data_IF_124637834983
#
_entry.id   IF_124637834983
#
_cell.length_a   1.000
_cell.length_b   1.000
_cell.length_c   1.000
_cell.angle_alpha   90.00
_cell.angle_beta   90.00
_cell.angle_gamma   90.00
#
_symmetry.space_group_name_H-M   'P 1'
#
loop_
_entity.id
_entity.type
_entity.pdbx_description
1 polymer ?
#
# COMPACT_ATOMS: atom_id res chain seq x y z
N UNK A 1 5.68 -40.31 -13.46
CA UNK A 1 5.18 -39.77 -14.78
C UNK A 1 6.03 -38.54 -14.28
N UNK A 2 7.28 -37.84 -15.40
CA UNK A 2 7.83 -36.32 -14.77
C UNK A 2 7.15 -35.37 -14.23
N UNK A 3 7.39 -35.09 -13.01
CA UNK A 3 6.70 -34.00 -12.27
C UNK A 3 7.47 -32.52 -13.00
N UNK A 4 7.16 -32.63 -14.36
CA UNK A 4 7.83 -31.19 -14.79
C UNK A 4 6.43 -30.41 -15.08
N UNK A 5 6.57 -29.24 -14.35
CA UNK A 5 5.47 -28.03 -14.08
C UNK A 5 4.80 -27.87 -15.29
N UNK A 6 3.39 -27.85 -15.77
CA UNK A 6 2.77 -27.41 -16.87
C UNK A 6 2.79 -26.11 -17.69
N UNK A 7 3.43 -25.16 -16.63
CA UNK A 7 3.52 -23.46 -17.31
C UNK A 7 4.76 -23.39 -16.59
N UNK A 8 5.21 -22.58 -17.79
CA UNK A 8 7.04 -21.86 -17.48
C UNK A 8 6.59 -20.37 -17.16
N UNK A 9 6.39 -19.59 -16.74
CA UNK A 9 6.22 -18.01 -15.97
C UNK A 9 7.67 -17.50 -16.54
N UNK A 10 8.01 -17.13 -17.89
CA UNK A 10 8.81 -16.50 -18.52
C UNK A 10 9.17 -15.11 -18.37
N UNK A 11 10.10 -14.32 -17.23
CA UNK A 11 10.74 -13.13 -17.56
C UNK A 11 11.35 -12.64 -18.63
N UNK A 12 11.08 -11.55 -19.13
CA UNK A 12 11.87 -11.11 -20.48
C UNK A 12 11.92 -9.13 -20.11
N UNK A 13 13.51 -8.73 -20.74
CA UNK A 13 13.49 -7.59 -20.67
C UNK A 13 13.91 -6.52 -22.41
N UNK A 14 13.67 -5.50 -22.30
CA UNK A 14 13.62 -5.14 -23.70
C UNK A 14 14.64 -5.11 -24.71
N UNK A 15 15.45 -5.78 -24.38
CA UNK A 15 16.77 -7.02 -25.04
C UNK A 15 16.17 -8.37 -25.19
N UNK A 16 14.96 -8.93 -25.21
CA UNK A 16 14.76 -9.96 -26.04
C UNK A 16 14.98 -9.83 -27.20
N UNK A 17 15.17 -11.22 -28.03
CA UNK A 17 15.56 -12.20 -27.63
C UNK A 17 17.31 -12.42 -27.13
N UNK A 18 17.38 -11.49 -26.82
CA UNK A 18 19.21 -11.77 -27.10
C UNK A 18 19.02 -11.74 -25.16
N UNK A 19 18.70 -10.71 -24.42
CA UNK A 19 18.59 -11.11 -22.93
C UNK A 19 18.37 -11.87 -22.71
N UNK A 20 17.60 -13.40 -22.77
CA UNK A 20 17.05 -14.34 -22.31
C UNK A 20 18.07 -15.46 -22.25
N UNK A 21 17.75 -16.08 -20.71
CA UNK A 21 18.67 -17.20 -20.40
C UNK A 21 19.01 -18.40 -21.51
N UNK A 22 19.41 -19.13 -20.82
CA UNK A 22 19.32 -20.52 -22.24
C UNK A 22 18.07 -21.25 -21.45
N UNK A 23 17.76 -21.29 -19.87
CA UNK A 23 16.70 -21.77 -19.79
C UNK A 23 15.28 -21.55 -20.15
N UNK A 24 14.90 -19.86 -20.18
CA UNK A 24 13.61 -19.27 -21.10
C UNK A 24 13.79 -19.77 -22.26
N UNK A 25 14.61 -19.82 -23.48
CA UNK A 25 15.06 -20.54 -24.57
C UNK A 25 14.49 -21.58 -24.52
N UNK A 26 14.91 -22.34 -23.75
CA UNK A 26 14.79 -23.58 -23.90
C UNK A 26 12.90 -23.98 -23.67
N UNK A 27 12.39 -23.39 -22.62
CA UNK A 27 11.32 -23.42 -22.43
C UNK A 27 10.30 -22.61 -23.25
N UNK A 28 10.78 -21.40 -24.11
CA UNK A 28 9.65 -21.04 -25.46
C UNK A 28 9.74 -22.21 -26.70
N UNK A 29 11.18 -22.42 -26.67
CA UNK A 29 11.12 -23.35 -27.98
C UNK A 29 10.56 -24.69 -27.55
N UNK A 30 10.30 -25.30 -26.45
CA UNK A 30 9.46 -26.64 -26.44
C UNK A 30 7.96 -26.44 -25.71
N UNK A 31 7.94 -25.00 -26.07
CA UNK A 31 6.28 -24.56 -25.36
C UNK A 31 5.53 -24.60 -26.76
N UNK A 32 4.24 -25.18 -26.38
CA UNK A 32 2.83 -25.44 -27.38
C UNK A 32 2.34 -23.96 -27.51
N UNK A 33 1.72 -23.38 -26.42
CA UNK A 33 1.52 -21.95 -26.14
C UNK A 33 2.45 -20.89 -25.85
N UNK A 34 2.51 -19.69 -26.13
CA UNK A 34 3.37 -18.64 -25.14
C UNK A 34 2.49 -17.60 -25.55
N UNK A 35 1.87 -17.00 -24.27
CA UNK A 35 0.60 -16.25 -23.58
C UNK A 35 1.66 -14.92 -23.21
N UNK A 36 1.00 -13.97 -23.48
CA UNK A 36 1.18 -12.50 -23.01
C UNK A 36 1.19 -11.61 -23.86
N UNK A 37 1.18 -10.29 -23.41
CA UNK A 37 1.02 -9.05 -24.00
C UNK A 37 1.61 -8.80 -24.90
N UNK A 38 0.91 -8.27 -26.20
CA UNK A 38 1.38 -8.15 -27.16
C UNK A 38 2.83 -7.63 -27.38
N UNK A 39 2.86 -6.86 -26.55
CA UNK A 39 4.55 -5.90 -26.56
C UNK A 39 5.57 -6.86 -26.58
N UNK A 40 5.19 -7.99 -25.75
CA UNK A 40 6.21 -9.36 -25.48
C UNK A 40 6.65 -10.23 -26.59
N UNK A 41 5.24 -10.52 -27.16
CA UNK A 41 4.83 -11.67 -28.10
C UNK A 41 5.64 -11.15 -29.08
N UNK A 42 5.80 -9.83 -29.59
CA UNK A 42 6.54 -9.12 -30.51
C UNK A 42 8.33 -9.01 -29.94
N UNK A 43 8.65 -9.00 -29.13
CA UNK A 43 9.85 -9.14 -28.87
C UNK A 43 10.73 -10.43 -29.01
N UNK A 44 9.63 -11.68 -29.24
CA UNK A 44 10.23 -12.81 -28.98
C UNK A 44 10.81 -13.28 -30.57
N UNK A 45 11.33 -14.33 -30.92
CA UNK A 45 11.55 -14.75 -32.51
C UNK A 45 10.62 -15.16 -33.00
N UNK A 46 10.61 -15.89 -34.27
CA UNK A 46 9.55 -16.90 -34.57
C UNK A 46 9.85 -18.22 -33.78
N UNK A 47 9.15 -19.02 -33.34
CA UNK A 47 8.67 -19.82 -32.98
C UNK A 47 7.29 -20.53 -32.87
N UNK A 48 7.61 -21.95 -32.89
CA UNK A 48 6.77 -23.20 -33.40
C UNK A 48 5.29 -22.82 -32.83
N UNK A 49 5.42 -22.25 -31.51
CA UNK A 49 4.44 -22.17 -30.65
C UNK A 49 3.65 -21.40 -30.91
N UNK A 50 2.21 -21.29 -30.50
CA UNK A 50 0.82 -20.60 -30.77
C UNK A 50 1.35 -19.54 -30.06
N UNK A 51 1.43 -18.11 -30.61
CA UNK A 51 1.17 -17.02 -29.73
C UNK A 51 0.45 -16.53 -29.32
N UNK A 52 -0.33 -16.39 -28.23
CA UNK A 52 -1.91 -16.32 -27.59
C UNK A 52 -1.78 -14.30 -26.69
N UNK A 53 -2.26 -13.56 -27.82
CA UNK A 53 -2.23 -12.01 -26.70
C UNK A 53 -2.64 -12.35 -25.41
N UNK A 54 -2.03 -11.88 -24.38
CA UNK A 54 -3.19 -11.67 -23.31
C UNK A 54 -4.08 -10.16 -23.00
N UNK A 55 -5.13 -11.00 -22.38
CA UNK A 55 -6.63 -9.73 -23.13
C UNK A 55 -6.27 -8.30 -22.12
N UNK A 56 -7.01 -7.24 -22.14
CA UNK A 56 -7.02 -6.22 -21.11
C UNK A 56 -8.83 -6.17 -21.35
N UNK A 57 -9.03 -6.56 -20.15
CA UNK A 57 -8.15 -5.96 -18.64
C UNK A 57 -7.71 -7.69 -18.11
N UNK A 58 -6.63 -7.47 -17.62
CA UNK A 58 -5.30 -8.44 -16.74
C UNK A 58 -6.36 -10.18 -16.61
N UNK A 59 -7.15 -9.78 -15.82
CA UNK A 59 -8.42 -10.68 -15.27
C UNK A 59 -8.81 -11.98 -16.19
N UNK A 60 -8.98 -11.00 -17.50
CA UNK A 60 -10.18 -12.19 -18.45
C UNK A 60 -8.59 -13.37 -18.83
N UNK A 61 -7.32 -12.84 -18.83
CA UNK A 61 -6.33 -13.86 -19.40
C UNK A 61 -6.20 -15.00 -18.02
N UNK A 62 -6.86 -15.22 -16.91
CA UNK A 62 -6.45 -16.02 -16.30
C UNK A 62 -6.71 -17.16 -16.85
N UNK A 63 -8.45 -17.01 -16.87
CA UNK A 63 -9.61 -18.38 -17.50
C UNK A 63 -8.78 -19.00 -18.65
N UNK A 64 -8.69 -18.21 -19.55
CA UNK A 64 -7.85 -18.62 -20.99
C UNK A 64 -6.22 -18.93 -20.72
N UNK A 65 -5.40 -19.04 -19.26
CA UNK A 65 -4.33 -19.43 -19.17
C UNK A 65 -5.06 -20.84 -19.02
N UNK A 66 -5.65 -21.08 -17.65
CA UNK A 66 -6.23 -22.46 -16.91
C UNK A 66 -6.87 -23.35 -18.18
N UNK A 67 -7.29 -22.83 -19.07
CA UNK A 67 -7.82 -23.84 -20.08
C UNK A 67 -6.50 -24.41 -20.93
N UNK A 68 -5.49 -24.10 -20.70
CA UNK A 68 -4.14 -24.79 -21.37
C UNK A 68 -3.39 -25.51 -20.43
N UNK A 69 -4.38 -25.58 -19.13
CA UNK A 69 -3.55 -26.17 -17.80
C UNK A 69 -3.45 -28.08 -18.33
N UNK A 70 -1.74 -28.47 -18.17
CA UNK A 70 -1.03 -29.75 -18.64
C UNK A 70 -0.89 -29.58 -19.67
N UNK A 71 -0.90 -28.39 -20.61
CA UNK A 71 -0.12 -28.51 -21.75
C UNK A 71 1.09 -27.40 -21.69
N UNK A 72 1.70 -27.76 -22.44
CA UNK A 72 3.49 -26.81 -22.46
C UNK A 72 3.25 -25.38 -23.01
N UNK A 73 3.10 -24.64 -21.74
CA UNK A 73 2.90 -23.37 -21.48
C UNK A 73 3.82 -22.54 -21.39
N UNK A 74 4.31 -21.31 -22.26
CA UNK A 74 5.16 -20.27 -21.55
C UNK A 74 4.29 -18.87 -21.64
N UNK A 75 4.18 -18.54 -20.07
CA UNK A 75 3.00 -17.23 -19.65
C UNK A 75 4.23 -16.01 -19.26
N UNK A 76 4.50 -15.12 -20.67
CA UNK A 76 5.60 -13.52 -20.84
C UNK A 76 5.13 -12.84 -19.16
N UNK A 77 6.58 -12.00 -19.01
CA UNK A 77 6.34 -11.43 -17.95
C UNK A 77 7.27 -10.58 -18.30
N UNK A 78 7.37 -8.97 -17.70
CA UNK A 78 8.59 -8.11 -17.39
C UNK A 78 9.57 -8.33 -16.58
N UNK A 79 10.76 -8.44 -16.79
CA UNK A 79 11.74 -8.74 -15.77
C UNK A 79 11.92 -10.30 -15.28
N UNK A 80 11.45 -9.93 -13.13
CA UNK A 80 11.08 -10.48 -12.58
C UNK A 80 9.94 -11.31 -12.63
N UNK A 81 9.09 -12.00 -12.85
CA UNK A 81 7.48 -12.28 -12.70
C UNK A 81 6.87 -11.61 -11.65
N UNK A 82 7.70 -11.96 -10.50
CA UNK A 82 7.32 -11.86 -8.99
C UNK A 82 7.50 -10.16 -8.19
N UNK A 83 8.55 -9.56 -8.84
CA UNK A 83 8.48 -8.18 -8.69
C UNK A 83 7.62 -7.25 -8.83
N UNK A 84 6.46 -7.16 -8.44
CA UNK A 84 5.36 -6.04 -9.38
C UNK A 84 5.10 -6.73 -10.84
N UNK A 85 5.47 -8.01 -11.31
CA UNK A 85 4.91 -8.91 -12.05
C UNK A 85 3.20 -9.82 -12.26
N UNK A 86 3.03 -9.99 -13.16
CA UNK A 86 2.23 -10.92 -13.20
C UNK A 86 2.03 -12.58 -12.51
N UNK A 87 3.26 -12.70 -12.29
CA UNK A 87 3.63 -14.22 -11.61
C UNK A 87 2.98 -14.22 -10.32
N UNK A 88 2.88 -13.13 -9.49
CA UNK A 88 2.08 -12.92 -8.36
C UNK A 88 0.04 -13.60 -8.24
N UNK A 89 -0.08 -12.84 -9.62
CA UNK A 89 -1.51 -13.39 -9.86
C UNK A 89 -1.71 -14.46 -10.44
N UNK A 90 -1.17 -14.49 -11.51
CA UNK A 90 -1.15 -16.13 -11.94
C UNK A 90 -1.05 -17.67 -11.09
N UNK A 91 -0.06 -17.61 -10.08
CA UNK A 91 0.43 -18.33 -9.29
C UNK A 91 -0.83 -18.53 -7.83
N UNK A 92 -1.55 -17.52 -7.80
CA UNK A 92 -2.48 -17.27 -7.06
C UNK A 92 -3.72 -18.81 -7.06
N UNK A 93 -3.72 -18.98 -8.87
CA UNK A 93 -4.61 -19.75 -9.22
C UNK A 93 -4.28 -21.48 -9.07
N UNK A 94 -2.87 -21.49 -8.90
CA UNK A 94 -1.87 -22.31 -8.92
C UNK A 94 -1.54 -23.56 -7.85
N UNK A 95 -1.37 -25.02 -8.14
CA UNK A 95 -0.43 -25.54 -6.76
C UNK A 95 0.85 -25.40 -7.26
N UNK A 96 1.89 -25.34 -5.84
CA UNK A 96 2.87 -24.61 -6.61
C UNK A 96 4.08 -25.89 -7.51
N UNK A 97 3.54 -26.96 -7.44
CA UNK A 97 4.25 -28.20 -8.69
C UNK A 97 3.70 -27.49 -10.06
N UNK A 98 2.72 -26.98 -10.54
CA UNK A 98 2.03 -26.81 -11.72
C UNK A 98 2.92 -25.70 -12.19
N UNK A 99 3.78 -24.96 -11.91
CA UNK A 99 4.48 -23.58 -12.57
C UNK A 99 5.95 -23.91 -12.13
N UNK A 100 6.91 -23.42 -12.63
CA UNK A 100 8.32 -23.05 -12.79
C UNK A 100 8.41 -21.47 -13.30
N UNK A 101 9.17 -20.58 -12.56
CA UNK A 101 9.66 -19.48 -12.96
C UNK A 101 10.98 -19.08 -13.31
N UNK A 102 11.03 -18.20 -14.38
CA UNK A 102 12.17 -17.93 -14.93
C UNK A 102 12.53 -16.33 -15.27
N UNK A 103 12.85 -16.40 -14.18
CA UNK A 103 13.21 -14.47 -14.01
C UNK A 103 14.15 -14.12 -14.93
N UNK A 104 14.04 -12.84 -15.68
CA UNK A 104 15.14 -11.86 -15.44
C UNK A 104 15.75 -10.84 -15.21
N UNK A 105 16.44 -10.28 -15.12
CA UNK A 105 17.05 -9.22 -14.15
C UNK A 105 15.68 -7.66 -14.46
N UNK A 106 15.33 -7.70 -12.59
CA UNK A 106 14.28 -6.87 -12.96
C UNK A 106 14.44 -5.09 -13.68
N UNK A 107 13.57 -4.35 -13.87
CA UNK A 107 13.52 -2.76 -14.18
C UNK A 107 14.57 -2.57 -13.41
N UNK A 108 14.32 -2.42 -11.69
CA UNK A 108 14.88 -1.70 -10.64
C UNK A 108 16.16 -1.95 -10.84
N UNK A 109 16.62 -3.27 -10.69
CA UNK A 109 17.96 -3.73 -10.69
C UNK A 109 18.71 -2.87 -12.00
N UNK A 110 18.18 -2.96 -12.95
CA UNK A 110 18.49 -2.30 -14.36
C UNK A 110 19.29 -0.67 -13.85
N UNK A 111 17.61 -0.39 -13.33
CA UNK A 111 17.57 1.33 -13.19
C UNK A 111 18.97 1.57 -12.00
N UNK A 112 18.61 0.47 -11.06
CA UNK A 112 20.08 0.64 -9.74
C UNK A 112 21.57 0.85 -10.50
N UNK A 113 21.69 -0.02 -11.49
CA UNK A 113 23.26 -0.26 -11.76
C UNK A 113 23.57 0.66 -12.33
N UNK A 114 22.29 1.22 -13.59
CA UNK A 114 22.51 2.46 -14.47
C UNK A 114 22.96 3.41 -13.57
N UNK A 115 21.98 3.65 -12.36
CA UNK A 115 22.36 5.26 -11.28
C UNK A 115 23.22 4.70 -9.95
N UNK A 116 23.84 3.55 -10.19
CA UNK A 116 24.97 3.48 -9.54
C UNK A 116 24.39 3.47 -7.94
N UNK A 117 22.79 3.13 -7.77
CA UNK A 117 22.05 2.64 -6.49
C UNK A 117 22.01 1.69 -5.77
N UNK A 118 22.37 1.40 -4.43
CA UNK A 118 22.02 0.19 -3.79
C UNK A 118 20.48 0.13 -3.97
N UNK A 119 20.30 -1.19 -3.99
CA UNK A 119 18.85 -1.56 -4.54
C UNK A 119 17.84 -1.56 -2.95
N UNK A 120 18.90 -2.14 -1.65
CA UNK A 120 18.52 -2.43 -0.43
C UNK A 120 18.05 -1.08 0.42
N UNK A 121 18.27 0.27 -0.48
CA UNK A 121 18.31 1.63 0.02
C UNK A 121 17.47 2.42 -0.64
N UNK A 122 17.20 2.18 -1.89
CA UNK A 122 16.29 2.30 -2.66
C UNK A 122 15.17 2.22 -2.93
N UNK A 123 13.89 2.97 -2.53
CA UNK A 123 12.71 2.77 -2.56
C UNK A 123 11.85 2.32 -4.42
N UNK A 124 11.80 0.62 -3.86
CA UNK A 124 10.90 0.69 -5.48
C UNK A 124 9.69 0.53 -5.41
N UNK A 125 9.04 1.53 -5.89
CA UNK A 125 7.34 1.18 -6.49
C UNK A 125 6.64 1.39 -7.75
N UNK A 126 5.93 0.40 -7.79
CA UNK A 126 5.04 -0.15 -9.13
C UNK A 126 4.00 0.26 -9.36
N UNK A 127 4.16 2.09 -9.61
CA UNK A 127 3.26 2.77 -9.91
C UNK A 127 2.96 2.72 -11.45
N UNK A 128 2.82 1.56 -12.03
CA UNK A 128 2.09 0.95 -13.30
C UNK A 128 0.70 0.73 -12.88
N UNK A 129 0.57 0.06 -11.74
CA UNK A 129 -0.67 0.06 -11.18
C UNK A 129 -1.38 0.37 -9.83
N UNK A 130 -0.74 1.49 -9.46
CA UNK A 130 -1.03 2.50 -8.49
C UNK A 130 -1.22 3.73 -8.55
N UNK A 131 -2.12 4.22 -7.54
CA UNK A 131 -1.67 5.58 -7.43
C UNK A 131 -0.49 6.54 -6.89
N UNK A 132 -0.05 7.40 -7.49
CA UNK A 132 1.04 8.31 -7.27
C UNK A 132 0.91 8.73 -5.70
N UNK A 133 0.26 8.73 -5.36
CA UNK A 133 0.24 8.97 -3.69
C UNK A 133 0.72 7.82 -2.54
N UNK A 134 0.76 6.50 -3.35
CA UNK A 134 1.76 5.70 -2.42
C UNK A 134 3.22 5.83 -2.52
N UNK A 135 3.76 6.93 -2.88
CA UNK A 135 5.06 7.68 -3.08
C UNK A 135 4.75 8.56 -1.81
N UNK A 136 4.22 9.06 -1.00
CA UNK A 136 3.67 9.63 0.29
C UNK A 136 4.31 9.35 1.76
N UNK A 137 4.68 8.42 1.79
CA UNK A 137 5.27 7.71 2.92
C UNK A 137 6.88 7.67 2.34
N UNK A 138 7.33 7.73 1.50
CA UNK A 138 8.82 7.26 0.80
C UNK A 138 9.13 8.90 0.57
N UNK A 139 8.74 9.68 0.11
CA UNK A 139 8.91 11.29 -0.19
C UNK A 139 9.59 11.96 1.37
N UNK A 140 11.09 12.05 1.24
CA UNK A 140 12.00 12.83 2.05
C UNK A 140 12.86 13.27 1.16
N UNK A 141 13.52 14.22 1.70
CA UNK A 141 14.33 15.07 0.98
C UNK A 141 15.72 14.18 0.98
N UNK A 142 16.54 13.63 -0.23
CA UNK A 142 17.52 13.06 -0.53
C UNK A 142 16.96 11.39 -0.57
N UNK A 143 15.32 11.21 -0.53
CA UNK A 143 15.38 9.70 -1.31
C UNK A 143 15.78 9.10 -1.77
N UNK A 144 15.61 7.93 -2.39
CA UNK A 144 16.22 7.19 -4.05
C UNK A 144 14.54 6.46 -4.10
N UNK A 145 14.60 6.97 -5.17
CA UNK A 145 13.03 5.83 -5.55
C UNK A 145 13.27 5.06 -7.10
N UNK A 146 12.82 4.24 -7.47
CA UNK A 146 12.86 3.81 -8.73
C UNK A 146 11.28 3.26 -8.80
N UNK A 147 10.46 3.90 -9.85
CA UNK A 147 8.71 4.17 -10.09
C UNK A 147 8.46 3.29 -11.51
N UNK A 148 8.00 2.49 -11.70
CA UNK A 148 7.52 1.76 -12.64
C UNK A 148 6.15 2.70 -12.96
N UNK A 149 6.06 3.44 -14.31
CA UNK A 149 5.03 4.14 -15.10
C UNK A 149 3.86 3.00 -15.92
N UNK A 150 2.70 3.45 -15.59
CA UNK A 150 1.69 2.68 -16.50
C UNK A 150 2.03 3.22 -18.15
N UNK A 151 2.61 3.99 -18.47
CA UNK A 151 2.57 4.43 -19.72
C UNK A 151 3.39 6.28 -19.90
N UNK A 152 3.88 6.61 -21.10
CA UNK A 152 4.40 8.06 -21.01
C UNK A 152 3.50 9.15 -20.39
N UNK A 153 2.23 9.07 -20.98
CA UNK A 153 1.58 10.18 -20.35
C UNK A 153 1.81 10.45 -18.77
N UNK A 154 2.35 9.11 -17.92
CA UNK A 154 2.37 9.47 -16.35
C UNK A 154 3.64 9.77 -16.39
N UNK A 155 4.10 10.26 -16.88
CA UNK A 155 5.84 10.90 -16.61
C UNK A 155 5.41 12.23 -16.18
N UNK A 156 3.84 12.62 -17.08
CA UNK A 156 3.74 14.24 -16.40
C UNK A 156 3.29 14.52 -15.08
N UNK A 157 2.04 13.23 -14.97
CA UNK A 157 1.61 13.01 -13.96
C UNK A 157 2.58 12.68 -12.81
N UNK A 158 3.51 12.06 -12.90
CA UNK A 158 4.44 11.82 -11.68
C UNK A 158 5.26 13.67 -11.69
N UNK A 159 5.95 13.98 -12.66
CA UNK A 159 6.25 15.57 -12.38
C UNK A 159 5.15 16.60 -11.58
N UNK A 160 4.00 16.60 -11.92
CA UNK A 160 2.85 17.44 -11.06
C UNK A 160 2.49 16.78 -9.90
N UNK A 161 2.51 15.63 -9.73
CA UNK A 161 2.69 15.17 -7.98
C UNK A 161 3.86 15.53 -6.92
N UNK A 162 5.14 15.28 -7.41
CA UNK A 162 5.94 15.77 -7.21
C UNK A 162 6.09 17.18 -6.99
N UNK A 163 5.74 17.96 -7.36
CA UNK A 163 5.42 19.06 -7.36
C UNK A 163 4.95 19.75 -6.30
N UNK A 164 3.30 19.18 -6.80
CA UNK A 164 2.24 19.82 -5.91
C UNK A 164 2.82 19.33 -4.29
N UNK A 165 3.33 18.22 -4.28
CA UNK A 165 4.13 17.91 -2.90
C UNK A 165 4.96 18.64 -2.36
N UNK A 166 5.28 19.52 -2.96
CA UNK A 166 6.73 20.50 -2.61
C UNK A 166 8.37 19.61 -2.86
N UNK A 167 8.29 18.74 -3.95
CA UNK A 167 9.25 18.32 -4.29
C UNK A 167 9.98 18.71 -5.60
N UNK A 168 9.08 19.61 -6.36
CA UNK A 168 9.28 19.65 -7.83
C UNK A 168 10.81 20.02 -7.91
N UNK A 169 11.97 20.39 -7.44
CA UNK A 169 13.75 20.26 -7.93
C UNK A 169 13.67 18.70 -8.05
N UNK A 170 13.16 18.03 -7.34
CA UNK A 170 13.63 16.60 -7.38
C UNK A 170 14.02 16.17 -8.89
N UNK A 171 14.99 15.33 -8.89
CA UNK A 171 15.84 15.44 -9.99
C UNK A 171 15.78 14.09 -10.74
N UNK A 172 14.98 14.03 -11.69
CA UNK A 172 14.16 12.63 -12.38
C UNK A 172 15.27 12.08 -13.39
N UNK A 173 15.68 11.02 -13.84
CA UNK A 173 16.21 9.98 -14.83
C UNK A 173 15.25 9.13 -15.42
N UNK A 174 14.38 9.13 -16.59
CA UNK A 174 13.45 8.39 -17.24
C UNK A 174 14.18 7.59 -18.21
N UNK A 175 13.85 6.20 -18.17
CA UNK A 175 14.37 5.46 -19.19
C UNK A 175 13.77 4.92 -19.67
N UNK A 176 12.82 5.12 -20.95
CA UNK A 176 12.32 4.38 -22.22
C UNK A 176 12.69 3.06 -22.75
N UNK A 177 12.19 1.78 -23.03
CA UNK A 177 12.71 0.83 -23.14
C UNK A 177 13.48 0.05 -22.78
N UNK A 178 14.01 0.34 -21.10
CA UNK A 178 15.33 0.21 -20.40
C UNK A 178 15.46 -0.93 -20.55
N UNK A 179 17.06 -1.23 -21.11
CA UNK A 179 17.96 -2.31 -21.24
C UNK A 179 18.10 -2.75 -22.66
N UNK A 180 17.21 -2.55 -23.21
CA UNK A 180 16.79 -2.79 -24.56
C UNK A 180 17.57 -1.97 -25.56
N UNK A 181 17.85 -2.01 -27.16
CA UNK A 181 18.16 -1.78 -28.30
C UNK A 181 17.33 0.25 -28.17
N UNK A 182 16.06 0.15 -27.96
CA UNK A 182 15.54 1.07 -28.19
C UNK A 182 15.80 2.36 -26.88
N UNK A 183 16.58 1.57 -25.85
CA UNK A 183 16.57 2.93 -25.15
C UNK A 183 16.53 3.94 -24.98
N UNK A 184 16.07 4.87 -24.16
CA UNK A 184 16.34 6.42 -24.12
C UNK A 184 16.45 7.07 -23.06
N UNK A 185 17.17 7.58 -22.44
CA UNK A 185 17.37 8.21 -20.98
C UNK A 185 16.93 9.73 -21.68
N UNK A 186 16.27 10.11 -20.60
CA UNK A 186 15.74 12.03 -20.38
C UNK A 186 16.00 11.99 -19.01
N UNK A 187 16.80 13.25 -18.69
CA UNK A 187 16.63 13.72 -17.65
C UNK A 187 16.47 15.23 -17.52
N UNK A 188 15.27 15.17 -16.37
CA UNK A 188 14.54 16.64 -15.82
C UNK A 188 14.39 16.49 -14.71
N UNK A 189 14.05 18.15 -14.16
CA UNK A 189 13.66 18.02 -12.59
C UNK A 189 12.08 18.07 -12.75
N UNK A 190 11.44 17.37 -12.04
CA UNK A 190 9.98 17.12 -11.47
C UNK A 190 9.13 18.38 -11.71
N UNK A 191 9.39 19.40 -11.41
CA UNK A 191 9.37 20.83 -11.76
C UNK A 191 9.17 21.46 -13.17
N UNK A 192 9.81 21.06 -13.90
CA UNK A 192 9.75 21.24 -15.74
C UNK A 192 8.95 20.55 -16.21
N UNK A 193 8.26 20.85 -16.86
CA UNK A 193 7.10 20.20 -17.73
C UNK A 193 8.00 19.35 -19.00
N UNK A 194 7.44 18.21 -19.21
CA UNK A 194 8.30 17.70 -20.26
C UNK A 194 8.34 17.91 -21.30
N UNK A 195 9.24 18.03 -22.82
CA UNK A 195 9.43 18.60 -23.95
C UNK A 195 9.05 17.86 -24.87
N UNK A 196 8.68 16.68 -24.00
CA UNK A 196 7.99 15.86 -25.72
C UNK A 196 7.70 14.25 -24.24
N UNK A 197 6.55 13.09 -25.88
CA UNK A 197 6.34 12.23 -25.34
C UNK A 197 7.18 11.43 -24.80
N UNK A 198 6.71 10.28 -24.04
CA UNK A 198 7.38 9.18 -23.82
C UNK A 198 6.40 7.64 -24.14
N UNK A 199 7.32 7.48 -24.53
CA UNK A 199 7.12 5.72 -24.96
C UNK A 199 6.85 4.78 -23.68
N UNK A 200 6.13 3.99 -24.02
CA UNK A 200 6.17 2.97 -23.65
C UNK A 200 6.93 1.75 -23.93
N UNK A 201 7.37 0.96 -22.59
CA UNK A 201 7.08 0.95 -21.37
C UNK A 201 8.33 2.07 -21.26
N UNK A 202 8.25 2.80 -19.73
CA UNK A 202 9.10 3.96 -18.62
C UNK A 202 8.94 3.93 -17.56
N UNK A 203 10.49 4.07 -17.28
CA UNK A 203 10.24 4.09 -15.53
C UNK A 203 11.20 5.25 -15.39
N UNK A 204 10.93 5.90 -13.92
CA UNK A 204 11.40 6.68 -13.62
C UNK A 204 12.52 6.74 -12.03
N UNK A 205 14.02 6.62 -12.32
CA UNK A 205 14.72 7.09 -11.16
C UNK A 205 14.59 8.36 -10.82
N UNK A 206 13.97 8.87 -9.63
CA UNK A 206 13.86 9.98 -8.41
C UNK A 206 14.56 9.76 -7.91
N UNK A 207 16.08 11.22 -7.30
CA UNK A 207 16.48 11.80 -6.48
C UNK A 207 15.28 12.96 -6.07
N UNK A 208 14.90 12.70 -4.60
CA UNK A 208 13.81 13.65 -3.98
C UNK A 208 14.42 14.75 -3.45
N UNK A 209 14.25 15.89 -3.59
CA UNK A 209 14.63 16.69 -3.68
C UNK A 209 13.47 18.12 -3.29
N UNK A 210 13.50 18.78 -2.07
CA UNK A 210 12.58 20.17 -2.18
C UNK A 210 12.47 20.09 -0.76
N UNK A 211 11.48 21.35 -0.43
CA UNK A 211 11.15 21.63 0.68
C UNK A 211 9.68 20.94 1.54
N UNK A 212 8.92 20.27 0.41
CA UNK A 212 7.86 19.54 0.77
C UNK A 212 7.79 18.41 1.99
N UNK A 213 6.90 18.95 3.01
CA UNK A 213 6.71 18.33 4.11
C UNK A 213 7.15 16.85 4.19
N UNK A 214 7.74 16.19 4.82
CA UNK A 214 8.13 14.23 4.45
C UNK A 214 7.61 14.10 6.07
N UNK A 215 6.73 12.61 5.84
CA UNK A 215 5.88 12.00 6.43
C UNK A 215 6.72 11.99 8.27
N UNK A 216 6.36 12.03 9.43
CA UNK A 216 7.16 11.99 10.49
C UNK A 216 6.77 10.38 10.95
N UNK A 217 7.83 9.78 11.18
CA UNK A 217 8.27 8.35 11.18
C UNK A 217 7.09 7.80 12.65
N UNK A 218 7.01 8.53 13.79
CA UNK A 218 6.28 8.20 14.43
C UNK A 218 5.11 8.68 15.14
N UNK A 219 4.25 7.73 15.40
CA UNK A 219 2.74 8.31 15.63
C UNK A 219 2.65 9.42 16.51
N UNK A 220 1.52 9.63 15.88
CA UNK A 220 0.75 11.06 16.48
C UNK A 220 1.47 12.50 15.44
N UNK A 221 1.14 11.93 14.08
CA UNK A 221 1.25 12.63 13.35
C UNK A 221 0.85 13.91 13.33
N UNK A 222 1.18 15.33 12.78
CA UNK A 222 0.57 16.36 13.34
C UNK A 222 -0.88 16.74 12.46
N UNK A 223 -2.09 17.09 13.11
CA UNK A 223 -3.52 17.38 12.91
C UNK A 223 -3.04 17.73 11.14
N UNK A 224 -2.50 18.67 10.64
CA UNK A 224 -2.98 18.97 9.38
C UNK A 224 -2.64 17.80 7.98
N UNK A 225 -2.09 16.47 8.45
CA UNK A 225 -2.18 15.66 7.73
C UNK A 225 -3.54 14.96 7.32
N UNK A 226 -4.43 15.50 8.33
CA UNK A 226 -6.02 14.67 8.09
C UNK A 226 -6.63 16.33 7.51
N UNK A 227 -7.13 15.90 6.83
CA UNK A 227 -8.80 16.81 6.48
C UNK A 227 -9.97 15.96 7.94
N UNK A 228 -10.30 17.19 8.69
CA UNK A 228 -11.48 16.81 9.69
C UNK A 228 -12.42 17.62 9.81
N UNK A 229 -13.60 17.75 10.17
CA UNK A 229 -14.82 18.27 10.50
C UNK A 229 -14.80 18.85 12.16
N UNK A 230 -13.57 18.57 12.49
CA UNK A 230 -13.04 19.45 13.68
C UNK A 230 -13.09 18.18 15.28
N UNK A 231 -14.06 17.10 14.72
CA UNK A 231 -13.92 15.95 15.49
C UNK A 231 -12.77 14.61 15.68
N UNK A 232 -11.71 15.15 14.88
CA UNK A 232 -10.26 14.20 14.76
C UNK A 232 -9.66 14.03 16.05
N UNK A 233 -9.62 12.78 16.94
CA UNK A 233 -8.46 12.44 17.60
C UNK A 233 -7.64 13.25 17.62
N UNK A 234 -6.94 14.27 18.38
CA UNK A 234 -5.63 15.14 18.46
C UNK A 234 -4.25 14.34 18.59
N UNK A 235 -3.20 14.73 17.91
CA UNK A 235 -1.92 14.30 17.72
C UNK A 235 -2.06 13.60 18.93
N UNK A 236 -1.56 14.33 20.23
CA UNK A 236 -0.96 13.44 21.29
C UNK A 236 -1.58 12.40 22.16
N UNK A 237 -3.19 12.60 21.71
CA UNK A 237 -4.26 11.53 21.93
C UNK A 237 -3.82 9.92 21.08
N UNK A 238 -3.58 10.45 19.77
CA UNK A 238 -3.72 9.29 18.75
C UNK A 238 -2.18 8.70 18.93
N UNK A 239 -0.98 9.24 19.30
CA UNK A 239 0.41 8.52 19.87
C UNK A 239 -0.10 7.77 20.92
N UNK A 240 -0.84 8.59 22.17
CA UNK A 240 -0.86 7.31 23.13
C UNK A 240 -2.04 6.08 22.53
N UNK A 241 -2.82 6.46 22.01
CA UNK A 241 -3.88 5.27 21.42
C UNK A 241 -2.80 4.79 20.55
N UNK A 242 -1.94 4.66 19.63
CA UNK A 242 -1.37 3.76 18.87
C UNK A 242 -0.16 3.66 19.96
N UNK A 243 0.19 3.82 20.80
CA UNK A 243 1.10 3.06 21.60
C UNK A 243 0.47 2.01 22.42
N UNK A 244 -0.43 1.94 22.87
CA UNK A 244 -1.79 1.30 23.10
C UNK A 244 -1.92 0.34 22.55
N UNK A 245 -2.48 0.61 21.38
CA UNK A 245 -2.58 -0.34 20.00
C UNK A 245 -1.47 -1.45 19.72
N UNK A 246 -0.45 -0.62 19.84
CA UNK A 246 0.90 -1.95 19.09
C UNK A 246 0.70 -2.21 18.12
N UNK A 247 0.78 -2.14 16.92
CA UNK A 247 0.52 -2.70 15.82
C UNK A 247 2.05 -3.65 15.81
N UNK A 248 2.04 -4.63 15.22
CA UNK A 248 2.90 -5.90 14.56
C UNK A 248 2.34 -6.38 13.22
N UNK A 249 3.45 -6.60 12.39
CA UNK A 249 3.54 -6.95 11.45
C UNK A 249 2.11 -8.08 11.02
N UNK A 250 1.44 -7.91 10.03
CA UNK A 250 0.19 -8.66 9.48
C UNK A 250 -1.01 -8.13 10.55
N UNK A 251 -0.95 -7.73 11.81
CA UNK A 251 -2.42 -7.61 12.39
C UNK A 251 -3.49 -6.93 11.47
N UNK A 252 -4.05 -7.12 12.25
CA UNK A 252 -5.38 -6.53 11.46
C UNK A 252 -6.46 -5.61 12.31
N UNK A 253 -6.22 -4.42 12.08
CA UNK A 253 -7.30 -3.52 12.70
C UNK A 253 -8.77 -3.31 12.73
N UNK A 254 -9.78 -3.61 13.57
CA UNK A 254 -11.06 -2.53 13.44
C UNK A 254 -11.02 -1.88 14.16
N UNK A 255 -11.06 -0.11 13.60
CA UNK A 255 -11.26 0.78 13.83
C UNK A 255 -13.15 1.16 13.88
N UNK A 256 -13.69 1.24 15.32
CA UNK A 256 -15.01 1.63 15.25
C UNK A 256 -15.36 3.00 16.38
N UNK A 257 -15.61 3.96 14.88
CA UNK A 257 -16.03 4.43 15.59
C UNK A 257 -14.74 5.91 14.24
N UNK A 258 -14.88 5.63 12.98
CA UNK A 258 -13.34 6.24 12.03
C UNK A 258 -13.61 7.72 12.60
N UNK A 259 -14.39 8.72 12.24
CA UNK A 259 -14.17 9.84 12.46
C UNK A 259 -13.81 10.31 11.21
N UNK A 260 -12.70 10.50 11.07
CA UNK A 260 -11.72 11.18 10.41
C UNK A 260 -9.98 10.15 9.75
N UNK A 261 -10.83 8.79 10.45
CA UNK A 261 -10.07 8.12 9.74
C UNK A 261 -8.10 7.87 9.99
N UNK A 262 -8.34 8.63 11.17
CA UNK A 262 -6.54 9.24 11.62
C UNK A 262 -5.73 7.90 12.63
N UNK A 263 -6.53 7.19 13.27
CA UNK A 263 -6.29 5.89 13.91
C UNK A 263 -5.63 4.87 12.97
N UNK A 264 -6.67 4.56 12.09
CA UNK A 264 -6.34 3.60 11.14
C UNK A 264 -5.31 3.73 10.13
N UNK A 265 -5.27 4.95 9.65
CA UNK A 265 -4.10 5.62 8.74
C UNK A 265 -3.32 5.44 9.23
N UNK A 266 -2.60 6.06 10.43
CA UNK A 266 -1.33 5.89 11.22
C UNK A 266 -0.84 4.35 11.51
N UNK A 267 -2.20 3.66 12.06
CA UNK A 267 -1.69 2.29 11.69
C UNK A 267 -1.39 1.52 10.67
N UNK A 268 -1.88 1.66 9.17
CA UNK A 268 -1.52 1.67 8.07
C UNK A 268 -0.01 2.26 7.72
N UNK A 269 0.20 3.31 7.93
CA UNK A 269 1.73 3.97 8.35
C UNK A 269 2.28 3.18 8.78
N UNK A 270 2.56 2.52 9.83
CA UNK A 270 3.56 2.05 10.71
C UNK A 270 3.87 0.38 9.42
N UNK A 271 2.91 -0.31 9.30
CA UNK A 271 3.86 -1.55 8.78
C UNK A 271 3.20 -1.63 6.86
N UNK A 272 3.72 -1.93 6.31
CA UNK A 272 2.82 -2.62 4.66
C UNK A 272 2.09 -3.60 5.26
N UNK A 273 2.18 -4.80 6.27
CA UNK A 273 1.75 -5.68 6.25
C UNK A 273 0.12 -5.55 6.83
N UNK A 274 0.51 -4.37 7.82
CA UNK A 274 -0.83 -4.62 8.64
C UNK A 274 -1.84 -4.15 7.97
N UNK A 275 -3.51 -4.75 8.37
CA UNK A 275 -4.92 -4.21 7.56
C UNK A 275 -5.05 -3.88 8.02
N UNK A 276 -6.26 -3.02 7.68
CA UNK A 276 -7.04 -2.07 9.08
C UNK A 276 -8.28 -1.93 8.05
N UNK A 277 -9.84 -1.64 9.20
CA UNK A 277 -10.94 -1.90 8.50
C UNK A 277 -11.89 -1.09 9.36
N UNK A 278 -12.21 0.23 9.46
CA UNK A 278 -12.72 1.32 9.49
C UNK A 278 -14.22 1.06 9.44
N UNK A 279 -14.86 1.30 10.12
CA UNK A 279 -16.26 1.56 10.48
C UNK A 279 -16.68 2.93 10.90
N UNK A 280 -17.70 3.78 10.25
CA UNK A 280 -18.51 4.60 10.21
C UNK A 280 -19.55 5.07 9.93
N UNK A 281 -20.14 5.97 10.55
CA UNK A 281 -21.54 5.71 10.40
C UNK A 281 -22.27 6.88 8.99
N UNK A 282 -21.39 7.67 9.05
CA UNK A 282 -21.51 9.04 8.36
C UNK A 282 -21.02 9.35 6.92
N UNK A 283 -21.80 9.14 5.79
CA UNK A 283 -21.26 8.87 4.61
C UNK A 283 -20.31 10.07 4.34
N UNK A 284 -20.44 10.82 4.56
CA UNK A 284 -19.50 12.15 4.72
C UNK A 284 -18.29 12.10 4.83
N UNK A 285 -18.22 11.41 6.23
CA UNK A 285 -16.95 11.05 7.05
C UNK A 285 -16.57 10.05 6.31
N UNK A 286 -16.96 8.38 5.70
CA UNK A 286 -16.62 7.86 5.09
C UNK A 286 -16.11 8.50 3.97
N UNK A 287 -16.30 9.00 3.22
CA UNK A 287 -15.71 9.82 2.08
C UNK A 287 -14.63 10.89 2.53
N UNK A 288 -14.50 11.69 4.06
CA UNK A 288 -13.35 11.69 3.95
C UNK A 288 -12.32 10.81 4.80
N UNK A 289 -12.55 10.28 5.19
CA UNK A 289 -11.57 8.60 5.53
C UNK A 289 -10.90 8.39 4.39
N UNK A 290 -12.01 8.19 3.10
CA UNK A 290 -11.10 6.87 1.46
C UNK A 290 -10.32 8.32 1.21
N UNK A 291 -10.78 9.67 1.42
CA UNK A 291 -9.66 10.71 0.52
C UNK A 291 -8.32 11.18 1.68
N UNK A 292 -8.92 11.12 2.89
CA UNK A 292 -7.25 11.37 3.69
C UNK A 292 -6.61 9.67 3.75
N UNK A 293 -6.97 9.04 3.15
CA UNK A 293 -6.07 7.41 2.82
C UNK A 293 -5.53 7.47 1.89
N UNK A 294 -6.20 7.77 0.79
CA UNK A 294 -5.53 8.18 -0.63
C UNK A 294 -4.39 9.15 -0.48
N UNK A 295 -4.95 10.23 0.11
CA UNK A 295 -3.92 11.22 -0.05
C UNK A 295 -2.38 10.96 0.79
N UNK A 296 -2.41 9.99 1.91
CA UNK A 296 -1.78 9.96 2.75
C UNK A 296 -0.73 8.22 2.36
N UNK A 297 -1.29 7.67 0.86
CA UNK A 297 -1.10 6.62 0.25
C UNK A 297 -1.47 5.51 1.32
N UNK A 298 -2.28 5.25 1.92
CA UNK A 298 -2.84 3.94 2.43
C UNK A 298 -4.46 3.95 1.85
N UNK A 299 -4.68 4.08 0.60
CA UNK A 299 -5.87 3.69 0.28
C UNK A 299 -6.07 2.30 0.39
N UNK A 300 -5.45 1.04 0.83
CA UNK A 300 -6.11 -0.18 0.83
C UNK A 300 -6.47 -0.29 2.37
N UNK A 301 -7.00 0.85 3.00
CA UNK A 301 -7.84 1.02 4.32
C UNK A 301 -9.37 0.52 3.93
N UNK A 302 -9.62 -0.19 4.00
CA UNK A 302 -11.28 -0.82 3.95
C UNK A 302 -11.99 -0.10 4.91
N UNK A 303 -12.91 1.09 4.41
CA UNK A 303 -13.97 1.66 5.05
C UNK A 303 -15.36 0.80 5.02
N UNK A 304 -15.71 0.68 5.95
CA UNK A 304 -17.67 0.63 5.87
C UNK A 304 -18.45 1.57 6.46
N UNK A 305 -19.16 1.33 5.56
CA UNK A 305 -20.54 2.60 6.15
C UNK A 305 -21.58 1.90 6.70
N UNK A 306 -21.77 2.17 8.45
CA UNK A 306 -22.45 1.91 8.49
C UNK A 306 -22.36 2.01 10.39
N UNK A 307 -22.97 1.21 11.35
CA UNK A 307 -22.66 1.14 12.67
C UNK A 307 -22.29 -0.39 13.54
N UNK A 308 -21.44 -0.17 14.43
CA UNK A 308 -21.36 -0.87 15.07
C UNK A 308 -22.50 -1.66 16.10
N UNK A 309 -23.01 -2.87 16.74
CA UNK A 309 -22.49 -4.08 16.60
C UNK A 309 -22.21 -4.23 15.27
N UNK A 310 -23.44 -3.63 14.14
CA UNK A 310 -24.26 -4.75 13.13
C UNK A 310 -23.18 -4.94 11.78
N UNK A 311 -22.63 -3.61 11.74
CA UNK A 311 -21.71 -3.30 10.36
C UNK A 311 -20.34 -4.37 10.44
N UNK A 312 -20.25 -5.17 11.59
CA UNK A 312 -18.69 -6.14 12.01
C UNK A 312 -19.46 -7.44 11.35
N UNK A 313 -20.75 -7.78 10.99
CA UNK A 313 -20.93 -8.79 10.71
C UNK A 313 -20.17 -9.49 9.44
N UNK A 314 -19.74 -10.33 9.41
CA UNK A 314 -18.95 -11.11 8.09
C UNK A 314 -17.46 -10.38 7.48
N UNK A 315 -17.15 -9.58 8.45
CA UNK A 315 -15.70 -8.88 8.80
C UNK A 315 -14.89 -10.13 8.77
N UNK A 316 -13.45 -9.18 8.26
CA UNK A 316 -12.24 -10.61 8.54
C UNK A 316 -12.26 -10.27 10.02
N UNK A 317 -11.87 -11.58 11.45
CA UNK A 317 -11.63 -11.12 12.22
C UNK A 317 -10.38 -10.28 12.59
N UNK A 318 -10.52 -9.64 13.77
CA UNK A 318 -9.35 -8.51 14.19
C UNK A 318 -8.83 -9.05 14.77
N UNK A 319 -7.38 -8.77 14.95
CA UNK A 319 -6.34 -9.22 16.03
C UNK A 319 -5.95 -7.77 17.20
N UNK A 320 -6.16 -7.03 16.42
CA UNK A 320 -6.67 -5.32 17.45
C UNK A 320 -7.81 -4.67 17.11
N UNK A 321 -8.49 -4.36 18.11
CA UNK A 321 -9.49 -3.46 18.02
C UNK A 321 -9.46 -2.25 18.82
N UNK A 322 -10.22 -0.62 18.02
CA UNK A 322 -9.94 -0.14 18.45
C UNK A 322 -11.46 0.68 18.79
N UNK A 323 -11.85 1.45 19.83
CA UNK A 323 -13.27 1.83 20.00
C UNK A 323 -13.26 3.38 20.19
N UNK A 324 -13.05 4.53 19.51
CA UNK A 324 -13.08 5.57 19.46
C UNK A 324 -14.68 6.37 19.39
N UNK A 325 -15.85 5.52 19.21
CA UNK A 325 -16.92 6.13 18.75
C UNK A 325 -18.39 5.06 19.37
N UNK A 326 -19.03 5.30 19.99
CA UNK A 326 -20.89 4.32 19.74
C UNK A 326 -19.86 3.72 20.96
N UNK A 327 -19.40 3.97 21.74
CA UNK A 327 -19.05 3.13 23.17
C UNK A 327 -20.42 2.37 23.79
N UNK A 328 -20.88 1.44 24.02
CA UNK A 328 -22.04 0.95 24.53
C UNK A 328 -21.69 -0.21 25.75
N UNK A 329 -22.48 -0.62 26.61
CA UNK A 329 -22.09 -1.56 27.49
C UNK A 329 -22.72 -2.72 26.14
N UNK A 330 -23.70 -2.98 25.17
CA UNK A 330 -23.62 -3.70 24.09
C UNK A 330 -22.44 -4.35 23.25
N UNK A 331 -21.97 -3.23 22.65
CA UNK A 331 -21.07 -3.25 22.08
C UNK A 331 -19.97 -4.12 22.79
N UNK A 332 -19.53 -3.39 23.68
CA UNK A 332 -18.23 -4.54 24.67
C UNK A 332 -18.53 -5.66 25.25
N UNK A 333 -19.61 -6.66 25.38
CA UNK A 333 -20.20 -7.02 26.27
C UNK A 333 -20.53 -8.30 24.43
N UNK A 334 -20.23 -7.65 23.19
CA UNK A 334 -20.46 -8.37 21.99
C UNK A 334 -18.97 -8.30 21.77
N UNK A 335 -17.99 -7.39 21.83
CA UNK A 335 -16.46 -7.89 21.05
C UNK A 335 -16.11 -8.62 22.39
N UNK A 336 -16.08 -8.64 23.80
CA UNK A 336 -15.54 -9.47 25.03
C UNK A 336 -15.41 -10.83 24.70
N UNK A 337 -17.35 -11.31 24.28
CA UNK A 337 -18.01 -12.48 24.01
C UNK A 337 -17.33 -13.49 22.96
N UNK A 338 -17.09 -12.56 21.68
CA UNK A 338 -17.23 -12.94 20.69
C UNK A 338 -15.91 -13.09 20.31
N UNK A 339 -14.86 -11.86 20.33
CA UNK A 339 -13.75 -11.70 19.79
C UNK A 339 -12.63 -13.21 20.38
N UNK A 340 -11.62 -13.53 19.18
CA UNK A 340 -10.77 -15.08 19.87
C UNK A 340 -9.94 -14.33 21.26
N UNK A 341 -9.56 -14.99 22.00
CA UNK A 341 -8.54 -15.12 22.77
C UNK A 341 -7.29 -14.59 22.27
N UNK A 342 -6.44 -13.44 23.31
CA UNK A 342 -5.12 -12.88 21.90
C UNK A 342 -5.73 -11.77 21.44
N UNK A 343 -7.04 -11.77 21.29
CA UNK A 343 -7.27 -10.09 20.69
C UNK A 343 -7.09 -8.81 21.57
N UNK A 344 -6.46 -7.66 21.06
CA UNK A 344 -6.58 -6.62 21.85
C UNK A 344 -7.12 -5.88 21.80
N UNK A 345 -8.08 -5.21 22.67
CA UNK A 345 -8.75 -3.91 22.90
C UNK A 345 -8.46 -2.90 23.56
N UNK A 346 -8.80 -1.91 22.57
CA UNK A 346 -8.52 -0.47 23.16
C UNK A 346 -9.43 0.54 23.11
N UNK A 347 -10.14 0.94 23.80
CA UNK A 347 -11.17 1.96 24.08
C UNK A 347 -10.62 3.45 24.96
N UNK A 348 -11.51 4.48 23.87
CA UNK A 348 -11.49 5.71 24.69
C UNK A 348 -12.64 6.64 24.78
N UNK A 349 -12.60 6.85 25.95
CA UNK A 349 -14.18 7.67 26.71
C UNK A 349 -13.62 8.70 27.29
N UNK A 350 -14.76 9.89 26.90
CA UNK A 350 -14.92 11.30 27.30
C UNK A 350 -16.17 11.84 28.22
N UNK A 351 -16.90 11.01 28.40
CA UNK A 351 -18.32 11.34 28.99
C UNK A 351 -18.13 10.65 30.23
N UNK A 352 -18.70 11.28 31.31
CA UNK A 352 -18.50 10.59 32.73
C UNK A 352 -19.22 8.73 32.48
N UNK A 353 -20.76 8.93 31.50
CA UNK A 353 -21.28 7.29 31.34
C UNK A 353 -20.02 6.70 30.50
N UNK A 354 -19.26 6.62 29.94
CA UNK A 354 -18.26 6.43 29.01
C UNK A 354 -17.10 6.22 29.87
N UNK A 355 -16.84 6.71 30.61
CA UNK A 355 -15.76 6.47 31.91
C UNK A 355 -16.08 5.40 32.73
N UNK A 356 -16.88 5.62 33.32
CA UNK A 356 -17.93 4.55 34.33
C UNK A 356 -17.96 3.07 33.46
N UNK A 357 -18.69 3.08 32.45
CA UNK A 357 -18.19 1.64 31.56
C UNK A 357 -17.06 1.01 31.18
N UNK A 358 -15.80 1.69 31.61
CA UNK A 358 -14.93 1.46 31.13
C UNK A 358 -13.90 1.15 31.89
N UNK A 359 -14.42 2.00 33.58
CA UNK A 359 -13.69 1.62 34.61
C UNK A 359 -14.18 -0.17 35.19
N UNK A 360 -15.66 -0.28 35.10
CA UNK A 360 -16.24 -1.76 34.95
C UNK A 360 -15.89 -2.46 34.91
N UNK A 361 -15.57 -2.45 33.09
CA UNK A 361 -15.09 -3.09 32.08
C UNK A 361 -13.48 -3.57 32.72
N UNK A 362 -13.02 -2.55 32.97
CA UNK A 362 -11.49 -2.75 33.76
C UNK A 362 -11.42 -3.80 34.77
N UNK A 363 -12.55 -3.15 36.02
CA UNK A 363 -12.80 -4.41 37.29
C UNK A 363 -13.25 -5.69 36.69
N UNK A 364 -14.21 -5.79 36.18
CA UNK A 364 -14.25 -7.33 35.68
C UNK A 364 -13.44 -8.01 34.70
N UNK A 365 -12.46 -7.22 34.07
CA UNK A 365 -12.05 -8.01 32.91
C UNK A 365 -10.40 -7.95 33.24
N UNK A 366 -9.99 -6.95 33.74
CA UNK A 366 -8.38 -6.68 34.21
C UNK A 366 -8.17 -5.79 33.19
N UNK A 367 -7.06 -5.47 32.83
CA UNK A 367 -6.23 -4.46 31.65
C UNK A 367 -5.90 -3.39 32.39
N UNK A 368 -5.42 -2.28 31.91
CA UNK A 368 -4.92 -1.29 31.71
C UNK A 368 -6.03 -0.37 31.99
N UNK A 369 -6.28 0.95 32.53
CA UNK A 369 -6.74 2.19 33.02
C UNK A 369 -5.98 2.94 33.33
N UNK A 370 -6.18 4.01 32.33
CA UNK A 370 -5.16 5.16 31.76
C UNK A 370 -6.31 6.35 32.12
N UNK A 371 -6.03 7.63 33.34
CA UNK A 371 -6.35 8.41 32.57
C UNK A 371 -5.28 9.91 32.45
N UNK A 372 -5.89 10.42 31.35
CA UNK A 372 -4.76 10.90 30.43
C UNK A 372 -5.78 12.67 30.24
N UNK A 373 -4.59 13.84 31.44
CA UNK A 373 -5.21 14.88 31.05
C UNK A 373 -3.60 15.98 30.50
N UNK A 374 -4.28 16.56 29.19
CA UNK A 374 -3.45 16.76 28.59
C UNK A 374 -3.66 18.71 28.21
N UNK A 375 -3.20 19.38 28.71
CA UNK A 375 -3.18 21.25 28.27
C UNK A 375 -1.65 21.47 27.37
N UNK A 376 -2.50 22.51 26.33
CA UNK A 376 -1.16 23.28 25.62
C UNK A 376 -1.28 24.92 25.37
N UNK A 377 -0.01 25.30 25.46
CA UNK A 377 0.03 26.61 25.98
C UNK A 377 -1.25 27.58 24.51
N UNK A 378 -2.33 28.55 24.97
CA UNK A 378 -2.85 29.17 24.27
C UNK A 378 -2.55 30.86 24.43
N UNK A 379 -2.85 31.54 23.90
CA UNK A 379 -3.21 33.08 24.82
C UNK A 379 -3.95 33.56 25.29
N UNK A 380 -4.04 33.64 26.12
CA UNK A 380 -4.50 34.82 27.33
C UNK A 380 -4.79 36.30 27.40
N UNK A 381 -5.59 36.82 26.88
CA UNK A 381 -5.85 38.46 26.54
C UNK A 381 -3.81 38.69 26.43
N UNK A 382 -3.42 39.50 27.01
CA UNK A 382 -2.10 39.84 26.52
C UNK A 382 -0.54 38.87 27.06
N UNK A 383 -1.37 37.97 27.71
CA UNK A 383 -0.40 36.75 28.10
C UNK A 383 -0.48 35.24 27.90
N UNK A 384 -0.41 34.67 28.01
CA UNK A 384 0.15 33.16 27.92
C UNK A 384 -0.77 32.18 29.02
N UNK A 385 -1.69 31.10 28.96
CA UNK A 385 -1.86 30.08 29.46
C UNK A 385 -2.31 29.06 29.11
N UNK A 386 -2.58 28.24 30.10
CA UNK A 386 -2.89 26.35 29.70
C UNK A 386 -4.81 26.72 29.16
N UNK A 387 -4.43 25.88 27.46
CA UNK A 387 -5.53 25.45 27.39
C UNK A 387 -5.84 24.11 27.93
N UNK A 388 -6.60 23.55 29.25
CA UNK A 388 -6.77 22.40 29.40
C UNK A 388 -7.87 21.80 28.16
N UNK A 389 -7.75 20.43 27.90
CA UNK A 389 -8.63 19.31 27.04
C UNK A 389 -9.32 18.66 28.28
N UNK A 390 -10.74 18.31 27.54
CA UNK A 390 -11.44 17.46 28.49
C UNK A 390 -10.39 16.23 28.79
N UNK A 391 -10.34 15.61 29.94
CA UNK A 391 -9.76 14.28 30.65
C UNK A 391 -10.65 13.27 29.66
N UNK A 392 -9.53 12.47 29.10
CA UNK A 392 -9.86 11.11 28.34
C UNK A 392 -9.22 9.67 29.11
N UNK A 393 -10.28 9.23 29.13
CA UNK A 393 -10.22 7.78 30.05
C UNK A 393 -9.64 6.59 28.81
N UNK A 394 -8.48 5.97 29.00
CA UNK A 394 -8.25 5.07 27.91
C UNK A 394 -8.29 3.41 28.62
N UNK A 395 -9.05 2.74 27.86
CA UNK A 395 -8.74 1.20 28.92
C UNK A 395 -7.92 0.12 27.48
N UNK A 396 -7.06 -0.42 28.27
CA UNK A 396 -6.35 -1.73 27.47
C UNK A 396 -6.62 -2.60 27.60
N UNK A 397 -7.12 -3.95 26.88
CA UNK A 397 -7.50 -5.31 27.66
C UNK A 397 -6.53 -6.03 26.54
N UNK A 398 -5.92 -7.39 26.54
CA UNK A 398 -5.83 -8.95 25.92
C UNK A 398 -6.46 -9.53 26.60
N UNK A 399 -7.55 -10.40 25.51
CA UNK A 399 -8.76 -11.05 26.18
C UNK A 399 -8.57 -12.93 26.36
#
# INVERSE_FOLDING_TARGET
>A
MSDIAWLSIVGLGEDAPDGLSGASLHALRNAEFVIGPERHLGLLPDLDAMKIPWPVPFADGIDQLLALRGRRVVALASGNPFWFGAGSSIARHLAAHEWVALPAPSVFAWVAARMGWPLEQTGCCGLHAAPFTHLRPALAQGARLIVLLRDGPAVAGLCAYLTAQGFGPSQLSLFESAGGPRERRTDLLAGDPPQHTFAHPVTAAVQVCGSGDSLPLAAGRPDHWFDSDGQMTKRPMRALTLSALAPVPFAHLWDIGGGSGSIAIEWLLSHPTVRATTIEQHADRVKQINDNAHQLGVDRLRVVHGTAPQALDGLDAPDVVFVGGGLTQGLLDQLTGQLAQGTRIVANAVTLESESLLAQAQHRLGGDLLRIELAQSAPLGGKRGWKASYPLVQWSITL
#
